data_IF_790735212059
#
_entry.id   IF_790735212059
#
_cell.length_a   1.000
_cell.length_b   1.000
_cell.length_c   1.000
_cell.angle_alpha   90.00
_cell.angle_beta   90.00
_cell.angle_gamma   90.00
#
_symmetry.space_group_name_H-M   'P 1'
#
loop_
_entity.id
_entity.type
_entity.pdbx_description
1 polymer ?
#
# COMPACT_ATOMS: atom_id res chain seq x y z
N UNK A 1 -28.18 16.55 -32.09
CA UNK A 1 -27.79 15.08 -31.97
C UNK A 1 -26.39 15.34 -30.94
N UNK A 2 -27.02 14.81 -29.39
CA UNK A 2 -26.16 14.54 -28.33
C UNK A 2 -25.78 13.90 -28.42
N UNK A 3 -24.16 13.34 -28.18
CA UNK A 3 -23.07 12.08 -28.13
C UNK A 3 -23.10 11.63 -27.00
N UNK A 4 -23.86 11.01 -26.64
CA UNK A 4 -23.65 10.30 -24.99
C UNK A 4 -22.20 9.49 -25.10
N UNK A 5 -21.23 9.41 -24.75
CA UNK A 5 -20.29 9.25 -23.60
C UNK A 5 -20.75 8.17 -23.69
N UNK A 6 -20.71 6.92 -23.91
CA UNK A 6 -20.58 5.50 -23.47
C UNK A 6 -19.17 5.58 -22.27
N UNK A 7 -19.28 5.83 -20.96
CA UNK A 7 -18.47 5.05 -20.13
C UNK A 7 -18.69 3.88 -19.79
N UNK A 8 -17.78 3.18 -20.51
CA UNK A 8 -17.62 1.95 -20.18
C UNK A 8 -16.77 1.96 -18.73
N UNK A 9 -17.11 1.76 -18.03
CA UNK A 9 -16.92 1.83 -16.30
C UNK A 9 -16.63 0.33 -16.62
N UNK A 10 -15.65 -0.13 -17.04
CA UNK A 10 -14.94 -2.12 -16.42
C UNK A 10 -15.38 -2.12 -14.87
N UNK A 11 -16.23 -2.18 -14.28
CA UNK A 11 -16.35 -1.86 -13.01
C UNK A 11 -16.81 -4.10 -13.20
N UNK A 12 -15.63 -4.75 -12.60
CA UNK A 12 -16.10 -6.38 -12.69
C UNK A 12 -16.24 -6.93 -11.30
N UNK A 13 -18.19 -6.89 -11.31
CA UNK A 13 -19.00 -7.07 -10.65
C UNK A 13 -19.24 -8.84 -11.32
N UNK A 14 -18.85 -9.66 -10.73
CA UNK A 14 -18.95 -11.55 -10.41
C UNK A 14 -18.10 -12.41 -11.41
N UNK A 15 -17.08 -11.95 -11.98
CA UNK A 15 -16.41 -13.24 -12.74
C UNK A 15 -14.58 -13.43 -12.13
N UNK A 16 -14.79 -14.82 -11.19
CA UNK A 16 -13.51 -15.35 -10.90
C UNK A 16 -12.60 -16.01 -12.09
N UNK A 17 -12.34 -14.61 -12.98
CA UNK A 17 -11.41 -14.43 -13.93
C UNK A 17 -10.23 -15.40 -13.07
N UNK A 18 -9.51 -16.75 -13.61
CA UNK A 18 -8.48 -17.07 -12.91
C UNK A 18 -7.44 -16.02 -13.40
N UNK A 19 -6.56 -15.47 -12.33
CA UNK A 19 -5.79 -14.25 -12.34
C UNK A 19 -4.71 -15.17 -13.73
N UNK A 20 -4.26 -14.38 -14.58
CA UNK A 20 -3.08 -15.32 -15.21
C UNK A 20 -2.02 -14.78 -14.89
N UNK A 21 -1.31 -15.98 -13.79
CA UNK A 21 -0.14 -15.31 -12.99
C UNK A 21 1.01 -14.84 -14.60
N UNK A 22 1.92 -14.00 -13.75
CA UNK A 22 2.95 -13.43 -15.05
C UNK A 22 3.66 -14.47 -15.06
N UNK A 23 3.90 -14.59 -16.54
CA UNK A 23 4.72 -15.39 -16.67
C UNK A 23 6.36 -15.53 -16.11
N UNK A 24 6.97 -15.99 -15.32
CA UNK A 24 8.26 -15.84 -15.00
C UNK A 24 9.43 -15.96 -15.75
N UNK A 25 8.95 -16.82 -17.06
CA UNK A 25 10.47 -17.11 -18.37
C UNK A 25 10.49 -15.99 -18.79
N UNK A 26 9.10 -15.49 -19.65
CA UNK A 26 9.45 -13.87 -20.02
C UNK A 26 9.49 -12.97 -19.31
N UNK A 27 9.27 -12.97 -17.89
CA UNK A 27 10.00 -11.86 -17.43
C UNK A 27 11.73 -12.27 -17.41
N UNK A 28 12.27 -13.20 -17.20
CA UNK A 28 13.89 -13.61 -17.13
C UNK A 28 14.33 -13.33 -18.65
N UNK A 29 13.66 -13.90 -20.00
CA UNK A 29 14.09 -13.16 -21.22
C UNK A 29 14.30 -12.20 -21.80
N UNK A 30 13.32 -11.18 -20.67
CA UNK A 30 12.68 -9.80 -21.22
C UNK A 30 14.27 -8.76 -20.06
N UNK A 31 14.41 -9.49 -19.40
CA UNK A 31 15.81 -8.92 -18.29
C UNK A 31 16.96 -8.71 -19.25
N UNK A 32 16.85 -10.12 -19.72
CA UNK A 32 18.22 -10.48 -20.30
C UNK A 32 18.41 -9.89 -21.86
N UNK A 33 17.27 -9.69 -22.40
CA UNK A 33 17.28 -9.18 -23.77
C UNK A 33 17.31 -7.45 -23.73
N UNK A 34 16.42 -6.88 -24.62
CA UNK A 34 16.07 -5.88 -24.51
C UNK A 34 15.64 -4.83 -23.61
N UNK A 35 15.54 -5.87 -22.45
CA UNK A 35 14.71 -5.14 -21.15
C UNK A 35 13.40 -4.85 -20.70
N UNK A 36 13.06 -5.26 -19.05
CA UNK A 36 11.90 -5.34 -19.20
C UNK A 36 10.89 -3.92 -18.52
N UNK A 37 10.13 -3.91 -19.12
CA UNK A 37 9.40 -2.75 -18.81
C UNK A 37 8.60 -2.71 -17.33
N UNK A 38 8.16 -1.59 -16.54
CA UNK A 38 7.64 -1.84 -15.51
C UNK A 38 7.54 -0.38 -14.43
N UNK A 39 6.41 -0.82 -13.71
CA UNK A 39 6.56 0.54 -12.89
C UNK A 39 7.38 0.06 -11.21
N UNK A 40 7.81 1.51 -10.47
CA UNK A 40 7.93 1.33 -9.17
C UNK A 40 6.70 1.45 -8.77
N UNK A 41 6.26 0.47 -7.34
CA UNK A 41 4.85 0.39 -6.59
C UNK A 41 5.74 1.25 -5.00
N UNK A 42 7.11 0.41 -5.02
CA UNK A 42 7.21 1.24 -3.68
C UNK A 42 9.25 1.67 -3.78
N UNK A 43 8.65 3.06 -3.14
CA UNK A 43 10.57 3.59 -3.22
C UNK A 43 10.62 4.04 -1.53
N UNK A 44 11.52 3.46 -1.11
CA UNK A 44 11.87 4.13 0.24
C UNK A 44 13.67 4.39 0.00
N UNK A 45 14.20 5.38 -0.50
CA UNK A 45 15.80 6.10 -0.36
C UNK A 45 16.30 5.69 1.00
N UNK A 46 15.55 6.29 1.91
CA UNK A 46 16.54 6.40 3.34
C UNK A 46 16.55 5.33 3.75
N UNK A 47 16.07 3.62 3.11
CA UNK A 47 16.15 2.82 3.36
C UNK A 47 16.50 1.77 2.53
N UNK A 48 16.80 2.27 1.72
CA UNK A 48 17.64 1.38 0.32
C UNK A 48 16.47 0.04 -0.32
N UNK A 49 15.02 0.27 -0.05
CA UNK A 49 13.88 -0.37 -0.62
C UNK A 49 13.34 -0.24 -1.75
N UNK A 50 13.59 -0.87 -2.21
CA UNK A 50 12.35 -0.09 -3.83
C UNK A 50 12.06 -1.69 -4.42
N UNK A 51 10.33 -1.58 -4.56
CA UNK A 51 9.48 -2.52 -5.47
C UNK A 51 9.53 -1.99 -6.83
N UNK A 52 9.54 -3.05 -7.67
CA UNK A 52 9.15 -3.21 -9.21
C UNK A 52 8.42 -3.51 -9.62
N UNK A 53 7.21 -3.58 -10.32
CA UNK A 53 5.77 -3.96 -10.50
C UNK A 53 5.96 -5.00 -11.89
N UNK A 54 5.22 -5.78 -12.31
CA UNK A 54 5.50 -6.48 -13.50
C UNK A 54 3.70 -6.68 -13.61
N UNK A 55 2.69 -5.63 -14.48
CA UNK A 55 1.66 -5.92 -14.62
C UNK A 55 1.12 -6.87 -15.88
N UNK A 56 0.06 -7.29 -15.47
CA UNK A 56 -0.46 -8.65 -16.67
C UNK A 56 -1.75 -7.64 -17.11
N UNK A 57 -2.98 -8.28 -17.81
CA UNK A 57 -3.96 -7.08 -18.48
C UNK A 57 -4.95 -7.26 -17.58
N UNK A 58 -5.31 -7.55 -16.37
CA UNK A 58 -5.84 -7.23 -15.51
C UNK A 58 -5.71 -6.58 -14.28
N UNK A 59 -6.00 -5.67 -13.41
CA UNK A 59 -5.75 -5.30 -12.64
C UNK A 59 -5.03 -6.06 -11.15
N UNK A 60 -5.38 -6.90 -11.08
CA UNK A 60 -4.88 -8.03 -10.02
C UNK A 60 -3.66 -8.68 -10.27
N UNK A 61 -3.48 -8.88 -11.51
CA UNK A 61 -2.69 -10.01 -12.95
C UNK A 61 -1.11 -8.54 -12.54
N UNK A 62 -0.55 -8.94 -11.40
CA UNK A 62 0.79 -8.17 -10.74
C UNK A 62 1.66 -9.39 -10.53
N UNK A 63 3.13 -9.22 -10.62
CA UNK A 63 4.48 -9.45 -9.58
C UNK A 63 5.13 -8.51 -9.51
N UNK A 64 5.24 -8.83 -7.95
CA UNK A 64 6.10 -7.58 -7.44
C UNK A 64 7.90 -8.23 -6.98
N UNK A 65 8.32 -6.95 -7.69
CA UNK A 65 10.60 -7.90 -7.89
C UNK A 65 11.19 -6.47 -6.93
N UNK A 66 11.95 -6.98 -5.26
CA UNK A 66 12.56 -6.00 -4.90
C UNK A 66 13.48 -5.80 -5.82
N UNK A 67 14.40 -4.87 -5.71
CA UNK A 67 15.72 -4.27 -7.26
C UNK A 67 16.66 -4.23 -5.75
N UNK A 68 17.75 -4.48 -6.19
CA UNK A 68 19.17 -4.29 -6.18
C UNK A 68 20.17 -3.74 -7.33
N UNK A 69 20.70 -2.80 -6.87
CA UNK A 69 21.87 -2.20 -8.05
C UNK A 69 22.90 -2.97 -7.99
N UNK A 70 23.18 -3.21 -9.03
CA UNK A 70 24.63 -4.13 -9.46
C UNK A 70 25.72 -3.56 -9.01
N UNK A 71 25.86 -2.18 -8.89
CA UNK A 71 26.94 -1.15 -9.23
C UNK A 71 26.51 0.00 -8.62
N UNK A 72 27.25 1.13 -7.95
CA UNK A 72 27.17 2.32 -7.32
C UNK A 72 26.36 3.37 -7.98
N UNK A 73 26.56 3.43 -9.66
CA UNK A 73 25.67 3.84 -10.60
C UNK A 73 24.63 3.62 -10.59
N UNK A 74 24.06 2.23 -10.75
CA UNK A 74 22.78 1.25 -10.81
C UNK A 74 21.94 2.05 -9.22
N UNK A 75 22.88 2.24 -7.94
CA UNK A 75 22.13 2.57 -6.82
C UNK A 75 22.15 4.13 -6.73
N UNK A 76 22.90 5.01 -7.23
CA UNK A 76 22.37 6.48 -7.98
C UNK A 76 20.78 6.34 -8.24
N UNK A 77 20.47 5.96 -9.44
CA UNK A 77 19.20 5.47 -10.18
C UNK A 77 18.06 5.36 -9.24
N UNK A 78 18.76 4.05 -8.76
CA UNK A 78 17.17 3.40 -7.38
C UNK A 78 16.97 4.76 -6.40
N UNK A 79 18.30 5.32 -5.85
CA UNK A 79 18.11 6.57 -4.95
C UNK A 79 17.08 7.83 -5.06
N UNK A 80 16.89 7.73 -6.80
CA UNK A 80 16.21 8.97 -7.73
C UNK A 80 14.97 8.24 -8.09
N UNK A 81 14.53 7.43 -7.72
CA UNK A 81 13.31 6.62 -8.07
C UNK A 81 11.73 6.65 -7.47
N UNK A 82 11.11 7.76 -7.93
CA UNK A 82 9.73 7.38 -7.02
C UNK A 82 9.17 6.25 -7.70
N UNK A 83 7.59 6.61 -6.43
CA UNK A 83 6.38 5.96 -6.61
C UNK A 83 6.08 5.94 -7.89
N UNK A 84 5.27 5.04 -8.98
CA UNK A 84 4.94 5.25 -10.10
C UNK A 84 6.02 5.98 -11.17
N UNK A 85 6.91 6.02 -11.21
CA UNK A 85 8.00 6.04 -12.28
C UNK A 85 7.80 4.69 -13.17
N UNK A 86 7.74 5.08 -14.11
CA UNK A 86 7.94 3.91 -15.07
C UNK A 86 9.28 3.86 -15.99
N UNK A 87 10.12 2.77 -15.64
CA UNK A 87 11.42 2.23 -16.13
C UNK A 87 11.86 1.08 -16.90
N UNK A 88 12.83 0.83 -17.67
CA UNK A 88 13.13 -0.34 -17.97
C UNK A 88 14.42 -1.38 -17.18
N UNK A 89 14.26 -1.97 -17.12
CA UNK A 89 14.94 -2.86 -16.25
C UNK A 89 16.15 -4.26 -17.29
N UNK A 90 17.35 -3.81 -17.40
CA UNK A 90 18.34 -5.22 -17.33
C UNK A 90 18.48 -5.47 -16.27
N UNK A 91 19.05 -7.36 -16.26
CA UNK A 91 19.36 -7.86 -14.97
C UNK A 91 18.94 -9.27 -15.15
N UNK A 92 19.04 -9.75 -13.75
CA UNK A 92 18.94 -10.99 -13.55
C UNK A 92 17.56 -11.54 -12.52
N UNK A 93 16.82 -12.15 -12.29
CA UNK A 93 16.41 -12.51 -10.79
C UNK A 93 17.25 -13.39 -10.04
N UNK A 94 17.83 -12.72 -9.44
CA UNK A 94 18.81 -13.70 -7.96
C UNK A 94 18.15 -14.75 -7.36
N UNK A 95 18.99 -16.56 -7.57
CA UNK A 95 18.41 -16.85 -6.21
C UNK A 95 19.33 -16.62 -4.94
N UNK A 96 18.91 -15.55 -4.48
CA UNK A 96 19.24 -15.79 -3.10
C UNK A 96 17.46 -16.06 -2.20
N UNK A 97 17.85 -17.14 -1.62
CA UNK A 97 16.95 -17.72 -1.03
C UNK A 97 16.08 -17.15 -0.21
N UNK A 98 15.16 -16.24 -0.53
CA UNK A 98 14.22 -15.16 -0.50
C UNK A 98 12.78 -15.64 -0.68
N UNK A 99 11.80 -15.38 0.14
CA UNK A 99 10.73 -15.52 0.09
C UNK A 99 10.50 -14.58 -1.75
N UNK A 100 10.54 -13.30 -1.18
CA UNK A 100 10.30 -12.97 -2.36
C UNK A 100 11.42 -12.52 -3.53
N UNK A 101 10.68 -12.56 -4.88
CA UNK A 101 12.43 -12.71 -5.94
C UNK A 101 12.99 -11.62 -5.32
N UNK A 102 14.01 -11.17 -6.05
CA UNK A 102 14.85 -10.15 -6.68
C UNK A 102 15.35 -9.45 -7.39
N UNK A 103 15.61 -8.71 -8.39
CA UNK A 103 16.02 -8.30 -9.66
C UNK A 103 17.13 -7.67 -9.33
N UNK A 104 18.66 -8.26 -9.15
CA UNK A 104 19.87 -7.48 -9.77
C UNK A 104 19.69 -6.61 -10.52
N UNK A 105 19.57 -5.37 -11.16
CA UNK A 105 19.62 -4.66 -12.20
C UNK A 105 20.86 -4.20 -12.35
N UNK A 106 21.26 -4.64 -13.68
CA UNK A 106 22.75 -4.16 -14.71
C UNK A 106 22.51 -2.57 -15.09
N UNK A 107 21.09 -2.50 -15.51
CA UNK A 107 20.84 -0.92 -16.36
C UNK A 107 19.36 -0.96 -15.48
N UNK A 108 19.39 0.65 -15.49
CA UNK A 108 18.17 0.95 -15.23
C UNK A 108 17.77 2.12 -15.74
N UNK A 109 16.99 2.27 -16.61
CA UNK A 109 16.57 3.22 -17.79
C UNK A 109 14.34 3.86 -17.26
N UNK A 110 15.01 5.16 -17.04
CA UNK A 110 13.76 5.81 -16.36
C UNK A 110 13.22 6.54 -18.31
N UNK A 111 11.94 5.79 -18.16
CA UNK A 111 11.16 5.54 -19.69
C UNK A 111 10.85 7.02 -19.08
N UNK A 112 9.48 7.21 -18.20
CA UNK A 112 8.71 8.28 -17.64
C UNK A 112 9.01 8.51 -16.16
N UNK A 113 9.16 9.63 -15.47
CA UNK A 113 9.00 10.14 -14.30
C UNK A 113 7.40 10.10 -13.84
N UNK A 114 6.72 10.16 -12.72
CA UNK A 114 5.62 10.58 -12.25
C UNK A 114 5.22 11.49 -12.43
N UNK A 115 4.14 12.10 -12.74
CA UNK A 115 3.60 13.50 -12.89
C UNK A 115 3.16 13.93 -11.66
N UNK A 116 2.92 13.41 -10.66
CA UNK A 116 2.58 13.47 -9.25
C UNK A 116 3.48 14.20 -8.08
N UNK A 117 2.32 15.04 -8.16
CA UNK A 117 3.64 16.39 -7.54
C UNK A 117 2.63 16.14 -5.71
N UNK A 118 3.30 15.71 -5.05
CA UNK A 118 3.02 16.02 -3.52
C UNK A 118 3.73 16.38 -2.97
N UNK A 119 3.07 17.18 -1.70
CA UNK A 119 3.85 18.08 -0.60
C UNK A 119 5.09 17.34 -0.19
N UNK A 120 6.03 18.34 0.46
CA UNK A 120 7.15 17.81 1.43
C UNK A 120 6.50 16.57 2.30
N UNK A 121 7.15 15.55 2.14
CA UNK A 121 7.16 14.40 3.17
C UNK A 121 7.86 14.67 4.37
N UNK A 122 7.37 15.45 5.61
CA UNK A 122 8.02 15.04 6.99
C UNK A 122 8.08 13.28 7.14
N UNK A 123 9.14 12.49 7.56
CA UNK A 123 9.55 11.32 7.85
C UNK A 123 9.16 11.47 9.47
N UNK A 124 8.49 10.50 9.63
CA UNK A 124 7.70 10.29 11.51
C UNK A 124 8.90 9.18 12.16
N UNK A 125 9.24 7.92 10.93
CA UNK A 125 9.63 6.90 12.19
C UNK A 125 10.83 6.97 11.02
N UNK A 126 11.89 6.26 11.39
CA UNK A 126 13.34 5.75 10.67
C UNK A 126 13.95 4.24 11.49
N UNK A 127 13.73 3.60 10.61
CA UNK A 127 14.18 1.84 11.17
C UNK A 127 15.47 2.04 10.45
N UNK A 128 16.23 0.94 11.37
CA UNK A 128 15.77 0.34 12.66
C UNK A 128 16.08 1.06 13.83
N UNK A 129 16.68 2.60 13.48
CA UNK A 129 16.82 3.28 14.52
C UNK A 129 15.82 3.35 15.65
N UNK A 130 14.34 3.78 15.13
CA UNK A 130 13.40 4.13 16.24
C UNK A 130 12.98 3.04 16.72
N UNK A 131 13.42 1.67 16.51
CA UNK A 131 13.30 0.31 17.03
C UNK A 131 14.07 -0.41 17.84
N UNK A 132 15.44 0.94 17.46
CA UNK A 132 16.80 -0.38 18.57
C UNK A 132 16.08 0.28 20.16
N UNK A 133 16.29 -0.91 21.04
CA UNK A 133 16.25 -0.89 22.39
C UNK A 133 14.81 -1.46 22.58
N UNK A 134 13.84 -1.37 21.81
CA UNK A 134 12.45 -2.24 22.20
C UNK A 134 12.46 -3.71 21.49
N UNK A 135 11.76 -4.47 22.12
CA UNK A 135 11.28 -6.18 21.88
C UNK A 135 10.08 -6.07 21.33
N UNK A 136 9.49 -5.54 21.45
CA UNK A 136 7.94 -5.44 20.60
C UNK A 136 7.49 -4.22 20.13
N UNK A 137 6.50 -3.90 19.16
CA UNK A 137 5.99 -2.81 19.00
C UNK A 137 4.22 -3.61 18.47
N UNK A 138 3.52 -2.19 18.57
CA UNK A 138 1.83 -2.82 17.91
C UNK A 138 2.21 -1.44 16.58
N UNK A 139 1.47 -2.72 15.82
CA UNK A 139 2.17 -1.68 14.07
C UNK A 139 0.39 -2.08 13.30
N UNK A 140 0.42 -1.92 11.90
CA UNK A 140 -0.60 -2.27 10.97
C UNK A 140 -0.32 -3.36 10.26
N UNK A 141 -1.12 -4.64 10.09
CA UNK A 141 -0.58 -5.52 8.48
C UNK A 141 -0.81 -4.69 7.63
N UNK A 142 0.37 -4.13 6.68
CA UNK A 142 0.59 -3.85 5.51
C UNK A 142 0.09 -4.96 4.35
N UNK A 143 0.79 -6.30 4.53
CA UNK A 143 0.48 -7.20 3.22
C UNK A 143 1.33 -8.54 3.75
N UNK A 144 0.56 -9.57 3.44
CA UNK A 144 1.25 -10.78 3.43
C UNK A 144 1.42 -11.60 2.30
N UNK A 145 2.37 -12.01 1.87
CA UNK A 145 2.59 -12.50 0.06
C UNK A 145 3.64 -13.97 0.48
N UNK A 146 3.32 -14.81 -0.32
CA UNK A 146 4.04 -16.03 -0.72
C UNK A 146 3.96 -16.88 0.19
N UNK A 147 2.47 -17.45 0.88
CA UNK A 147 1.89 -17.94 1.80
C UNK A 147 2.23 -17.84 3.46
N UNK A 148 2.19 -16.19 3.57
CA UNK A 148 2.59 -15.82 5.03
C UNK A 148 4.38 -15.76 4.99
N UNK A 149 5.38 -16.45 4.50
CA UNK A 149 6.61 -15.78 4.46
C UNK A 149 7.01 -14.71 4.19
N UNK A 150 6.54 -13.71 3.31
CA UNK A 150 6.79 -12.69 3.88
C UNK A 150 5.74 -11.61 4.13
N UNK A 151 5.86 -11.14 5.49
CA UNK A 151 4.77 -10.05 6.02
C UNK A 151 5.63 -8.33 6.07
N UNK A 152 4.95 -7.64 5.84
CA UNK A 152 4.85 -6.55 6.01
C UNK A 152 4.04 -5.34 6.26
N UNK A 153 5.01 -4.37 8.00
CA UNK A 153 3.63 -4.06 8.83
C UNK A 153 3.89 -2.49 8.83
N UNK A 154 3.31 -1.84 8.95
CA UNK A 154 3.38 -0.38 9.30
C UNK A 154 3.58 -0.18 10.45
N UNK A 155 4.28 0.71 11.18
CA UNK A 155 5.32 1.57 12.47
C UNK A 155 5.06 2.40 12.45
N UNK A 156 4.11 3.85 12.79
CA UNK A 156 3.80 4.92 12.24
C UNK A 156 3.70 5.17 10.24
N UNK A 157 4.18 5.92 9.87
CA UNK A 157 4.77 5.90 8.60
C UNK A 157 5.24 5.02 8.17
N UNK A 158 6.24 4.56 8.71
CA UNK A 158 7.78 3.67 7.64
C UNK A 158 7.05 2.20 7.43
N UNK A 159 7.23 1.62 6.13
CA UNK A 159 6.53 0.17 5.59
C UNK A 159 8.12 -1.07 6.21
N UNK A 160 8.03 -1.76 6.99
CA UNK A 160 8.76 -2.46 7.14
C UNK A 160 8.76 -3.68 6.69
N UNK A 161 9.48 -4.53 5.80
CA UNK A 161 9.59 -6.01 5.36
C UNK A 161 10.08 -6.40 6.23
N UNK A 162 9.02 -8.21 6.52
CA UNK A 162 9.72 -9.14 7.78
C UNK A 162 9.59 -10.18 7.04
N UNK A 163 10.93 -11.02 6.79
CA UNK A 163 10.74 -12.24 6.43
C UNK A 163 10.40 -13.18 7.65
N UNK A 164 9.49 -14.32 7.01
CA UNK A 164 8.84 -15.27 8.06
C UNK A 164 9.58 -16.68 8.14
N UNK A 165 10.09 -17.10 8.69
CA UNK A 165 10.68 -18.56 8.93
C UNK A 165 9.64 -19.56 8.82
N UNK A 166 9.75 -20.94 8.54
CA UNK A 166 8.51 -22.09 8.40
C UNK A 166 7.90 -22.00 9.59
N UNK A 167 8.78 -21.99 10.66
CA UNK A 167 8.04 -22.47 12.17
C UNK A 167 6.77 -21.36 12.63
N UNK A 168 7.60 -19.86 11.99
CA UNK A 168 6.09 -18.81 12.30
C UNK A 168 4.95 -18.42 11.17
N UNK A 169 4.99 -19.61 10.36
CA UNK A 169 4.07 -19.07 9.22
C UNK A 169 2.35 -19.40 9.73
N UNK A 170 2.63 -20.45 10.72
CA UNK A 170 0.46 -20.73 11.48
C UNK A 170 0.35 -19.16 11.97
N UNK A 171 1.27 -18.00 12.25
CA UNK A 171 0.44 -16.58 12.85
C UNK A 171 0.93 -15.88 11.23
N UNK A 172 1.08 -16.26 10.45
CA UNK A 172 1.08 -14.89 9.35
C UNK A 172 0.28 -15.06 8.11
N UNK A 173 0.00 -16.49 8.04
CA UNK A 173 -1.11 -17.17 7.03
C UNK A 173 -2.10 -16.24 7.13
N UNK A 174 -2.62 -16.33 7.96
CA UNK A 174 -4.23 -15.69 8.12
C UNK A 174 -4.60 -14.25 8.22
N UNK A 175 -3.32 -13.70 8.46
CA UNK A 175 -3.01 -12.08 9.07
C UNK A 175 -4.14 -11.30 7.09
N UNK A 176 -4.65 -10.26 7.78
CA UNK A 176 -5.65 -9.91 6.75
C UNK A 176 -4.74 -8.24 6.82
N UNK A 177 -4.82 -7.99 4.95
CA UNK A 177 -4.24 -6.34 5.77
C UNK A 177 -4.90 -5.43 6.36
N UNK A 178 -4.85 -4.63 7.21
CA UNK A 178 -5.18 -3.70 8.08
C UNK A 178 -5.52 -4.03 9.47
N UNK A 179 -5.24 -5.12 10.22
CA UNK A 179 -4.90 -5.92 11.02
C UNK A 179 -4.16 -5.14 12.05
N UNK A 180 -4.42 -4.90 13.36
CA UNK A 180 -3.52 -4.46 14.26
C UNK A 180 -3.18 -5.75 15.05
N UNK A 181 -1.87 -5.07 14.66
CA UNK A 181 -0.80 -6.75 15.74
C UNK A 181 0.08 -6.18 16.91
N UNK A 182 0.73 -7.11 17.52
CA UNK A 182 1.30 -6.66 18.70
C UNK A 182 2.60 -7.80 18.41
N UNK A 183 3.58 -6.89 17.82
CA UNK A 183 5.02 -8.01 17.15
C UNK A 183 6.09 -7.87 17.95
N UNK A 184 6.27 -9.60 18.96
CA UNK A 184 8.10 -9.55 19.07
C UNK A 184 8.89 -9.74 18.21
N UNK A 185 10.19 -9.26 18.41
CA UNK A 185 11.08 -9.19 16.94
C UNK A 185 12.59 -9.27 17.54
N UNK A 186 13.64 -8.91 16.59
CA UNK A 186 14.83 -8.89 16.70
C UNK A 186 15.77 -8.41 16.00
N UNK A 187 16.40 -7.49 15.78
CA UNK A 187 16.93 -6.80 14.90
C UNK A 187 18.21 -7.78 14.36
N UNK A 188 17.94 -8.15 13.15
CA UNK A 188 19.43 -8.95 12.43
C UNK A 188 20.16 -7.37 11.48
N UNK A 189 21.35 -7.96 12.17
CA UNK A 189 22.18 -7.22 11.16
C UNK A 189 23.45 -7.90 10.44
N UNK A 190 23.83 -7.85 9.37
CA UNK A 190 24.76 -7.92 8.25
C UNK A 190 25.94 -7.23 7.80
N UNK A 191 27.12 -7.45 7.58
CA UNK A 191 27.50 -6.79 7.15
C UNK A 191 27.36 -6.30 5.96
N UNK A 192 27.83 -5.31 5.06
CA UNK A 192 26.97 -4.73 3.93
C UNK A 192 25.83 -4.53 3.53
N UNK A 193 24.61 -4.66 4.76
CA UNK A 193 23.39 -5.27 4.27
C UNK A 193 22.71 -4.12 5.01
N UNK A 194 20.97 -3.17 4.89
CA UNK A 194 20.38 -2.78 5.59
C UNK A 194 20.45 -4.13 6.97
N UNK A 195 19.87 -3.13 7.91
CA UNK A 195 19.40 -3.89 9.07
C UNK A 195 18.23 -4.11 8.97
N UNK A 196 17.26 -5.53 9.32
CA UNK A 196 15.88 -5.62 9.43
C UNK A 196 15.71 -6.32 10.84
N UNK A 197 14.42 -6.01 10.63
CA UNK A 197 13.32 -7.04 11.60
C UNK A 197 13.36 -8.51 11.41
N UNK A 198 13.18 -9.25 12.31
CA UNK A 198 12.53 -10.65 12.29
C UNK A 198 11.81 -11.40 13.57
N UNK A 199 10.91 -11.74 13.46
CA UNK A 199 10.29 -12.23 14.41
C UNK A 199 11.28 -13.15 15.35
N UNK A 200 10.60 -12.58 16.42
CA UNK A 200 11.15 -13.45 17.71
C UNK A 200 11.21 -14.61 17.65
N UNK A 201 12.32 -15.26 17.55
CA UNK A 201 12.88 -16.62 17.53
C UNK A 201 12.22 -17.66 18.65
N UNK A 202 12.51 -16.71 19.76
CA UNK A 202 12.34 -17.37 20.70
C UNK A 202 11.10 -17.21 22.05
N UNK A 203 10.16 -16.36 21.48
CA UNK A 203 8.38 -16.09 22.00
C UNK A 203 8.02 -17.38 20.85
N UNK A 204 6.85 -17.58 22.15
CA UNK A 204 6.12 -18.90 21.55
C UNK A 204 5.01 -18.06 20.66
N UNK A 205 4.93 -16.90 20.99
CA UNK A 205 3.89 -16.14 20.05
C UNK A 205 4.29 -14.85 19.62
N UNK A 206 5.41 -14.71 18.77
CA UNK A 206 5.72 -13.48 17.99
C UNK A 206 4.52 -12.56 17.40
N UNK A 207 3.63 -12.72 17.06
CA UNK A 207 2.47 -12.13 16.78
C UNK A 207 1.09 -12.25 17.32
N UNK A 208 0.89 -11.45 17.95
CA UNK A 208 -1.04 -11.16 18.25
C UNK A 208 -1.48 -10.01 17.69
N UNK A 209 -2.54 -10.22 17.03
CA UNK A 209 -3.82 -9.93 16.67
C UNK A 209 -4.75 -8.84 17.77
N UNK A 210 -4.09 -8.00 17.55
CA UNK A 210 -4.96 -7.41 19.03
C UNK A 210 -6.10 -6.42 18.31
N UNK A 211 -6.45 -6.63 17.05
CA UNK A 211 -7.81 -5.91 16.52
C UNK A 211 -7.86 -6.07 14.91
N UNK A 212 -8.99 -6.97 14.93
CA UNK A 212 -9.47 -7.61 13.08
C UNK A 212 -9.84 -6.60 12.53
N UNK A 213 -9.57 -6.80 10.83
CA UNK A 213 -10.66 -6.24 10.39
C UNK A 213 -11.91 -6.62 9.77
N UNK A 214 -11.58 -8.06 9.51
CA UNK A 214 -12.15 -9.08 9.20
C UNK A 214 -13.87 -9.18 9.70
N UNK A 215 -13.77 -9.29 10.97
CA UNK A 215 -15.24 -9.61 11.55
C UNK A 215 -15.97 -8.09 11.47
N UNK A 216 -15.69 -7.04 10.98
CA UNK A 216 -15.92 -5.90 10.87
C UNK A 216 -17.04 -6.29 9.48
N UNK A 217 -16.44 -6.69 8.65
CA UNK A 217 -17.36 -7.17 7.40
C UNK A 217 -18.52 -6.96 7.18
N UNK A 218 -19.73 -6.45 6.85
CA UNK A 218 -20.89 -6.86 6.97
C UNK A 218 -21.60 -5.84 7.65
N UNK A 219 -20.82 -5.32 8.53
CA UNK A 219 -21.60 -4.60 9.96
C UNK A 219 -22.14 -2.89 9.77
N UNK A 220 -23.06 -2.52 9.91
CA UNK A 220 -23.20 -0.95 10.32
C UNK A 220 -22.39 -0.45 10.98
N UNK A 221 -21.32 0.44 10.72
CA UNK A 221 -20.53 1.22 11.48
C UNK A 221 -20.59 3.04 11.56
N UNK A 222 -20.62 3.37 12.03
CA UNK A 222 -19.77 4.79 12.56
C UNK A 222 -18.37 5.40 12.27
N UNK A 223 -17.79 5.67 10.97
CA UNK A 223 -16.60 6.11 11.46
C UNK A 223 -16.57 7.19 11.04
N UNK A 224 -15.42 7.83 12.02
CA UNK A 224 -15.18 9.68 12.19
C UNK A 224 -13.34 9.56 12.60
N UNK A 225 -12.94 10.89 11.89
CA UNK A 225 -11.42 11.15 12.14
C UNK A 225 -11.53 12.01 10.62
N UNK A 226 -9.93 11.97 10.32
CA UNK A 226 -9.46 12.96 8.96
C UNK A 226 -9.96 12.62 7.64
N UNK A 227 -10.34 13.73 6.96
CA UNK A 227 -10.32 13.50 5.26
C UNK A 227 -9.24 13.05 4.65
N UNK A 228 -9.09 11.59 3.88
CA UNK A 228 -7.92 11.18 3.18
C UNK A 228 -8.24 11.37 1.66
N UNK A 229 -7.00 11.82 0.95
CA UNK A 229 -7.10 11.67 -0.64
C UNK A 229 -6.19 10.88 -0.91
N UNK A 230 -6.12 9.66 -1.62
CA UNK A 230 -5.49 9.23 -2.65
C UNK A 230 -5.44 9.72 -4.09
N UNK A 231 -4.30 10.40 -4.42
CA UNK A 231 -4.48 11.08 -5.69
C UNK A 231 -4.59 9.50 -6.84
N UNK A 232 -5.29 10.22 -8.08
CA UNK A 232 -5.59 9.39 -8.94
C UNK A 232 -4.37 9.01 -9.55
N UNK A 233 -3.90 7.45 -10.11
CA UNK A 233 -2.36 7.67 -10.64
C UNK A 233 -2.92 6.18 -11.99
N UNK A 234 -2.03 5.59 -12.78
CA UNK A 234 -1.94 5.14 -13.65
C UNK A 234 -2.53 4.23 -13.85
N UNK A 235 -3.09 3.48 -12.48
CA UNK A 235 -4.50 2.72 -12.07
C UNK A 235 -5.40 2.69 -11.93
N UNK A 236 -5.81 4.11 -11.35
CA UNK A 236 -7.39 4.33 -10.86
C UNK A 236 -7.38 5.87 -11.61
N UNK A 237 -8.10 6.07 -12.45
CA UNK A 237 -7.96 7.44 -12.46
C UNK A 237 -8.62 8.29 -12.58
N UNK A 238 -9.14 8.15 -11.31
CA UNK A 238 -9.82 9.09 -10.71
C UNK A 238 -9.41 9.41 -9.01
N UNK A 239 -9.65 10.45 -8.48
CA UNK A 239 -9.23 10.86 -6.89
C UNK A 239 -10.10 9.48 -5.77
N UNK A 240 -9.75 9.05 -4.84
CA UNK A 240 -10.12 8.44 -3.81
C UNK A 240 -9.88 8.86 -2.20
N UNK A 241 -11.55 8.85 -2.13
CA UNK A 241 -11.69 9.51 -0.60
C UNK A 241 -11.25 8.40 0.44
N UNK A 242 -11.26 8.69 1.48
CA UNK A 242 -11.37 7.63 2.58
C UNK A 242 -11.34 8.74 3.76
N UNK A 243 -11.93 7.97 4.65
CA UNK A 243 -11.50 8.49 6.46
C UNK A 243 -10.80 8.09 7.07
N UNK A 244 -9.86 8.58 7.73
CA UNK A 244 -8.77 7.91 8.30
C UNK A 244 -8.87 8.04 9.58
N UNK A 245 -9.01 6.84 10.73
CA UNK A 245 -9.34 6.31 11.85
C UNK A 245 -8.57 6.23 12.92
N UNK A 246 -8.09 6.71 13.97
CA UNK A 246 -7.51 6.48 14.72
C UNK A 246 -7.93 5.13 15.56
N UNK A 247 -7.08 3.85 15.65
CA UNK A 247 -7.52 2.37 16.15
C UNK A 247 -6.90 1.75 17.35
N UNK A 248 -6.65 3.17 18.31
CA UNK A 248 -5.56 2.93 19.44
C UNK A 248 -4.00 2.98 19.20
N UNK A 249 -3.08 2.73 20.38
CA UNK A 249 -1.63 2.84 19.88
C UNK A 249 -1.28 3.43 18.85
N UNK A 250 -1.41 4.40 18.19
CA UNK A 250 -0.93 5.34 17.40
C UNK A 250 -0.80 4.48 15.89
N UNK A 251 -1.85 3.35 16.14
CA UNK A 251 -2.25 2.79 14.60
C UNK A 251 -3.35 3.56 14.39
N UNK A 252 -3.78 3.98 12.59
CA UNK A 252 -4.53 4.08 11.49
C UNK A 252 -4.98 3.58 11.05
N UNK A 253 -6.20 3.35 10.47
CA UNK A 253 -6.75 2.89 9.76
C UNK A 253 -7.25 4.00 8.85
N UNK A 254 -7.77 3.51 7.25
CA UNK A 254 -8.05 4.54 6.30
C UNK A 254 -9.40 3.54 5.83
N UNK A 255 -10.56 4.07 5.76
CA UNK A 255 -11.86 3.76 5.27
C UNK A 255 -12.52 3.88 3.88
N UNK A 256 -11.95 3.51 2.96
CA UNK A 256 -12.50 4.27 1.79
C UNK A 256 -13.99 4.19 1.72
N UNK A 257 -14.57 5.51 0.87
CA UNK A 257 -16.01 5.58 1.06
C UNK A 257 -16.20 5.74 -0.50
N UNK A 258 -17.56 4.74 -0.72
CA UNK A 258 -17.91 3.92 -1.73
C UNK A 258 -19.61 3.68 -2.19
N UNK A 259 -19.96 3.69 -3.36
CA UNK A 259 -21.29 2.95 -3.58
C UNK A 259 -21.18 2.53 -4.91
N UNK A 260 -20.34 1.21 -4.99
CA UNK A 260 -20.19 0.91 -6.57
C UNK A 260 -21.62 0.13 -7.25
N UNK A 261 -22.60 0.11 -6.77
CA UNK A 261 -23.56 -0.22 -6.82
C UNK A 261 -24.82 0.66 -7.45
N UNK A 262 -24.43 2.11 -7.16
CA UNK A 262 -25.16 3.06 -7.34
C UNK A 262 -24.22 4.02 -8.07
N UNK A 263 -23.46 4.49 -9.08
CA UNK A 263 -22.72 5.25 -9.73
C UNK A 263 -22.59 7.17 -9.42
N UNK A 264 -24.56 6.78 -9.98
CA UNK A 264 -24.63 8.83 -9.17
C UNK A 264 -24.49 8.94 -7.66
N UNK A 265 -24.48 7.70 -6.82
CA UNK A 265 -24.36 8.50 -5.80
C UNK A 265 -22.75 8.32 -5.35
N UNK A 266 -22.26 6.96 -6.22
CA UNK A 266 -20.75 7.40 -5.75
C UNK A 266 -19.99 8.54 -6.43
N UNK A 267 -20.16 9.01 -7.54
CA UNK A 267 -19.86 10.41 -7.97
C UNK A 267 -20.51 11.34 -6.80
N UNK A 268 -21.84 11.49 -6.54
CA UNK A 268 -22.05 12.80 -5.68
C UNK A 268 -21.32 12.48 -4.30
N UNK A 269 -21.02 11.54 -3.52
CA UNK A 269 -20.06 10.72 -2.29
C UNK A 269 -18.76 11.93 -2.66
N UNK A 270 -18.20 11.25 -3.99
CA UNK A 270 -16.96 12.49 -4.31
C UNK A 270 -16.87 13.83 -4.49
N UNK A 271 -18.08 14.17 -4.99
CA UNK A 271 -17.78 15.54 -5.23
C UNK A 271 -18.13 16.30 -3.56
N UNK A 272 -19.05 15.46 -2.61
CA UNK A 272 -19.47 16.00 -1.90
C UNK A 272 -17.55 16.25 -0.85
N UNK A 273 -16.67 15.31 -0.63
CA UNK A 273 -15.60 14.91 -0.62
C UNK A 273 -14.59 15.72 -0.53
N UNK A 274 -14.67 15.94 -2.50
CA UNK A 274 -13.83 17.07 -3.33
C UNK A 274 -13.77 18.74 -2.83
N UNK A 275 -15.70 19.13 -2.76
CA UNK A 275 -16.06 20.26 -1.91
C UNK A 275 -15.22 20.82 -0.82
N UNK A 276 -15.27 19.38 0.67
CA UNK A 276 -14.68 19.60 1.74
C UNK A 276 -13.37 20.25 1.17
N UNK A 277 -12.47 18.93 0.78
CA UNK A 277 -11.37 18.94 0.63
C UNK A 277 -10.53 20.37 -0.07
N UNK A 278 -11.34 20.78 -1.01
CA UNK A 278 -11.31 22.64 -1.31
C UNK A 278 -11.23 23.86 -0.49
N UNK A 279 -12.02 23.70 0.25
CA UNK A 279 -12.75 24.77 1.09
C UNK A 279 -11.78 24.62 2.38
N UNK A 280 -11.16 23.82 2.71
CA UNK A 280 -10.18 23.67 3.85
C UNK A 280 -8.76 24.62 3.38
N UNK A 281 -8.05 24.66 4.17
CA UNK A 281 -6.66 24.97 4.26
C UNK A 281 -5.70 24.11 3.75
N UNK A 282 -4.73 24.67 2.27
CA UNK A 282 -4.70 23.39 1.43
C UNK A 282 -2.72 23.46 2.47
N UNK A 283 -2.35 24.52 3.19
CA UNK A 283 -1.70 24.79 3.41
C UNK A 283 -0.92 23.53 4.69
N UNK A 284 -2.59 23.06 5.45
CA UNK A 284 -2.05 21.74 6.21
C UNK A 284 -2.70 20.28 5.83
N UNK A 285 -2.18 20.48 4.29
CA UNK A 285 -2.48 18.54 3.69
C UNK A 285 -0.89 18.67 3.82
N UNK A 286 -0.55 17.18 4.32
CA UNK A 286 -0.06 16.50 5.02
C UNK A 286 0.27 14.87 4.22
N UNK A 287 1.53 15.14 3.24
CA UNK A 287 1.93 14.22 2.63
C UNK A 287 2.45 13.05 3.59
N UNK A 288 1.26 11.62 3.53
CA UNK A 288 1.03 10.43 3.71
C UNK A 288 1.76 9.18 3.29
N UNK A 289 3.01 9.21 2.72
CA UNK A 289 3.82 8.42 1.31
C UNK A 289 2.95 8.14 -0.09
N UNK A 290 1.68 7.85 0.35
CA UNK A 290 0.58 7.30 -0.92
C UNK A 290 -0.45 7.99 -0.94
N UNK A 291 -0.98 8.69 -0.03
CA UNK A 291 -2.07 9.42 0.24
C UNK A 291 -1.50 10.92 1.01
N UNK A 292 -2.72 12.30 0.73
CA UNK A 292 -2.89 13.20 1.64
C UNK A 292 -3.79 13.21 2.71
N UNK A 293 -3.32 13.35 3.53
CA UNK A 293 -4.33 13.92 4.71
C UNK A 293 -4.55 15.47 4.85
N UNK A 294 -5.66 15.77 5.08
CA UNK A 294 -6.31 17.19 5.48
C UNK A 294 -6.84 17.41 6.96
N UNK A 295 -6.00 17.22 8.45
CA UNK A 295 -6.33 17.27 9.77
C UNK A 295 -7.02 18.60 10.15
N UNK A 296 -7.53 19.34 9.13
CA UNK A 296 -8.46 20.62 9.01
C UNK A 296 -9.86 20.09 8.56
N UNK A 297 -10.27 18.54 8.25
CA UNK A 297 -11.21 18.22 7.56
C UNK A 297 -11.40 17.32 8.81
N UNK A 298 -12.19 17.29 9.63
CA UNK A 298 -13.21 16.07 10.05
C UNK A 298 -14.37 15.60 9.22
N UNK A 299 -13.96 14.35 9.26
CA UNK A 299 -15.49 13.80 8.49
C UNK A 299 -16.30 12.52 9.56
N UNK A 300 -17.30 12.32 8.94
CA UNK A 300 -17.95 11.18 9.93
C UNK A 300 -18.97 10.68 8.64
N UNK A 301 -19.10 9.53 8.77
CA UNK A 301 -19.71 8.64 7.75
C UNK A 301 -20.54 7.67 8.53
N UNK A 302 -21.90 7.14 8.03
CA UNK A 302 -22.52 5.51 8.61
C UNK A 302 -22.56 5.09 7.55
N UNK A 303 -22.07 3.60 7.76
CA UNK A 303 -22.75 3.12 6.53
C UNK A 303 -22.18 1.37 6.76
N UNK A 304 -22.12 0.60 6.03
CA UNK A 304 -21.76 -0.85 5.92
C UNK A 304 -20.26 -1.14 5.78
N UNK A 305 -19.66 -1.63 6.31
CA UNK A 305 -18.29 -2.01 6.17
C UNK A 305 -17.96 -3.01 5.34
N UNK A 306 -17.37 -3.05 4.22
CA UNK A 306 -17.05 -3.92 3.33
C UNK A 306 -15.37 -3.65 3.41
N UNK A 307 -15.24 -5.97 3.79
CA UNK A 307 -14.19 -5.82 3.34
C UNK A 307 -13.63 -7.93 2.80
N UNK A 308 -13.82 -7.88 1.62
CA UNK A 308 -14.30 -8.88 0.90
C UNK A 308 -12.77 -9.80 0.56
N UNK A 309 -11.87 -9.09 0.69
CA UNK A 309 -9.88 -10.08 0.37
C UNK A 309 -9.11 -9.50 1.22
N UNK A 310 -8.56 -10.79 1.89
CA UNK A 310 -7.31 -10.43 2.89
C UNK A 310 -6.06 -9.62 2.42
N UNK A 311 -6.12 -8.68 1.06
CA UNK A 311 -5.55 -8.14 0.02
C UNK A 311 -6.24 -6.57 -0.34
N UNK A 312 -7.15 -6.90 -0.11
CA UNK A 312 -7.57 -5.49 -0.24
C UNK A 312 -7.41 -4.39 0.63
N UNK A 313 -7.08 -3.43 0.02
CA UNK A 313 -6.01 -2.47 -0.20
C UNK A 313 -6.36 -1.68 1.49
N UNK A 314 -7.72 -1.39 1.69
CA UNK A 314 -8.16 -0.52 2.60
C UNK A 314 -9.43 -1.06 2.54
N UNK A 315 -10.43 -1.10 3.96
CA UNK A 315 -11.47 -1.69 4.22
C UNK A 315 -12.59 -0.59 3.56
N UNK A 316 -13.14 -0.72 3.40
CA UNK A 316 -14.43 0.19 2.40
C UNK A 316 -15.97 0.83 3.75
N UNK A 317 -16.26 1.59 3.15
CA UNK A 317 -17.75 2.23 4.15
C UNK A 317 -18.50 2.24 2.54
N UNK A 318 -19.17 1.33 2.23
CA UNK A 318 -20.59 1.29 1.77
C UNK A 318 -21.69 2.73 1.71
N UNK A 319 -21.98 3.38 1.56
CA UNK A 319 -22.37 5.00 1.74
C UNK A 319 -24.12 4.64 0.72
N UNK A 320 -24.92 4.53 1.88
CA UNK A 320 -26.46 3.79 1.18
C UNK A 320 -27.18 5.57 0.85
N UNK A 321 -26.96 6.98 1.20
CA UNK A 321 -27.42 7.77 1.24
C UNK A 321 -26.47 9.05 1.87
N UNK A 322 -25.95 10.04 0.83
CA UNK A 322 -24.92 11.07 0.52
C UNK A 322 -24.96 12.19 2.01
N UNK A 323 -26.08 12.05 2.43
CA UNK A 323 -26.47 12.17 3.53
C UNK A 323 -25.90 12.07 5.05
N UNK A 324 -25.50 10.99 4.93
CA UNK A 324 -24.90 9.93 6.19
C UNK A 324 -22.87 9.90 6.04
N UNK A 325 -22.94 10.91 5.19
CA UNK A 325 -21.70 11.26 5.04
C UNK A 325 -21.74 12.97 5.96
N UNK A 326 -20.51 13.86 6.53
CA UNK A 326 -20.85 14.85 7.37
C UNK A 326 -19.25 15.67 6.99
N UNK A 327 -18.92 16.84 6.98
CA UNK A 327 -17.52 17.28 7.37
C UNK A 327 -17.52 18.46 8.41
N UNK A 328 -16.38 18.79 9.35
CA UNK A 328 -16.40 20.10 9.65
C UNK A 328 -15.13 20.49 9.25
N UNK A 329 -15.06 21.64 8.80
CA UNK A 329 -13.57 22.03 8.18
C UNK A 329 -13.58 23.57 9.38
N UNK A 330 -12.41 23.18 9.58
CA UNK A 330 -11.70 24.36 10.26
C UNK A 330 -11.14 25.20 9.74
N UNK A 331 -11.13 26.49 9.45
CA UNK A 331 -10.70 27.55 8.85
C UNK A 331 -8.89 27.86 9.02
#
# INVERSE_FOLDING_TARGET
>A
MKKVFLFSIVLFLGAASIAKAIDIEEVVKSLKGDGLIGEIHGANSVNGYYVFTVRGAHFFDFEHFSLIGSNSQNETVLQSLQRHDLVKLKGVITDIRRPQKHILATSIEIVRKTDIELPDRRQQVVVPRDLMGLKEFVGKVHATANQGRVLVLEYGDAVIPVPVEERHLGFTRSLNRGDKVKVRYQLRSHPGRPQHIVLDSTSENPIEVVGAIGPDHGTEMTIEGALVLFPKSPQVLFDVYAIQTQIGDGVVRDYTLINFEKPELFKEIREKCELAWKSAPQVSVENARNKLINPKISAKVTGVINYVDPNQANPQVIIEDANQLSFTVEP
#
